data_IF_651341894425
#
_entry.id   IF_651341894425
#
_cell.length_a   1.000
_cell.length_b   1.000
_cell.length_c   1.000
_cell.angle_alpha   90.00
_cell.angle_beta   90.00
_cell.angle_gamma   90.00
#
_symmetry.space_group_name_H-M   'P 1'
#
loop_
_entity.id
_entity.type
_entity.pdbx_description
1 polymer ?
#
# COMPACT_ATOMS: atom_id res chain seq x y z
N UNK A 1 18.08 11.61 -3.80
CA UNK A 1 18.79 10.63 -3.27
C UNK A 1 19.29 11.46 -1.69
N UNK A 2 19.66 12.52 -1.58
CA UNK A 2 19.98 13.03 -0.60
C UNK A 2 18.90 13.05 1.04
N UNK A 3 18.15 12.99 0.62
CA UNK A 3 16.87 12.42 1.87
C UNK A 3 17.34 11.20 2.68
N UNK A 4 17.45 9.99 1.42
CA UNK A 4 17.71 8.57 2.41
C UNK A 4 19.24 8.16 2.87
N UNK A 5 19.94 9.01 2.33
CA UNK A 5 21.10 8.84 2.55
C UNK A 5 21.64 9.47 3.94
N UNK A 6 21.27 10.67 4.46
CA UNK A 6 21.28 11.31 5.58
C UNK A 6 20.21 10.78 6.72
N UNK A 7 19.55 9.74 6.39
CA UNK A 7 18.58 9.37 7.48
C UNK A 7 18.37 7.71 7.91
N UNK A 8 19.02 7.25 9.09
CA UNK A 8 18.48 5.86 8.88
C UNK A 8 16.90 5.57 9.29
N UNK A 9 15.80 6.15 9.22
CA UNK A 9 14.90 5.75 9.40
C UNK A 9 13.70 7.23 9.22
N UNK A 10 12.59 6.80 8.01
CA UNK A 10 11.76 7.94 7.62
C UNK A 10 10.25 7.41 8.44
N UNK A 11 9.42 8.54 8.51
CA UNK A 11 7.65 8.37 7.87
C UNK A 11 7.57 8.85 7.13
N UNK A 12 6.26 8.09 5.75
CA UNK A 12 6.20 8.61 4.70
C UNK A 12 4.66 9.15 4.88
N UNK A 13 4.38 10.91 4.33
CA UNK A 13 3.09 11.16 4.14
C UNK A 13 2.72 11.36 3.13
N UNK A 14 1.35 10.85 2.86
CA UNK A 14 0.59 11.16 1.85
C UNK A 14 0.14 12.37 1.68
N UNK A 15 -0.25 12.38 0.05
CA UNK A 15 -0.93 13.91 0.00
C UNK A 15 -2.54 14.32 1.02
N UNK A 16 -2.73 12.77 1.26
CA UNK A 16 -3.89 12.91 2.28
C UNK A 16 -3.65 13.46 3.73
N UNK A 17 -2.13 14.00 4.26
CA UNK A 17 -1.51 13.84 5.56
C UNK A 17 -2.15 12.24 6.41
N UNK A 18 -1.90 11.50 5.89
CA UNK A 18 -2.01 10.09 6.28
C UNK A 18 -0.31 9.81 5.99
N UNK A 19 -0.38 8.78 6.85
CA UNK A 19 0.84 7.98 6.63
C UNK A 19 1.06 6.97 6.63
N UNK A 20 2.31 6.18 5.82
CA UNK A 20 2.68 4.95 5.85
C UNK A 20 2.94 3.74 6.57
N UNK A 21 2.09 3.05 7.31
CA UNK A 21 1.89 1.95 8.03
C UNK A 21 1.91 0.98 8.09
N UNK A 22 3.01 0.40 8.72
CA UNK A 22 3.43 -1.07 8.44
C UNK A 22 1.82 -2.16 9.60
N UNK A 23 0.77 -2.87 9.07
CA UNK A 23 0.04 -3.41 9.48
C UNK A 23 0.56 -4.24 10.79
N UNK A 24 -0.04 -4.91 11.91
CA UNK A 24 0.36 -6.13 12.55
C UNK A 24 0.03 -7.43 12.00
N UNK A 25 -0.38 -7.38 11.35
CA UNK A 25 -0.71 -8.77 10.25
C UNK A 25 0.52 -9.04 9.54
N UNK A 26 1.58 -8.56 9.77
CA UNK A 26 3.07 -8.61 9.17
C UNK A 26 2.75 -8.54 7.86
N UNK A 27 1.60 -8.48 7.09
CA UNK A 27 1.69 -8.64 5.25
C UNK A 27 1.26 -7.65 5.00
N UNK A 28 -0.24 -6.83 5.69
CA UNK A 28 -0.70 -5.01 4.72
C UNK A 28 0.23 -4.20 5.47
N UNK A 29 0.65 -3.39 4.13
CA UNK A 29 0.26 -2.00 4.16
C UNK A 29 -0.88 -1.32 4.19
N UNK A 30 -1.07 0.30 4.60
CA UNK A 30 -2.02 0.65 5.04
C UNK A 30 -1.67 2.40 4.88
N UNK A 31 -2.37 3.21 4.91
CA UNK A 31 -2.71 4.56 5.60
C UNK A 31 -3.43 5.06 6.49
N UNK A 32 -2.50 5.66 7.47
CA UNK A 32 -3.41 6.31 8.76
C UNK A 32 -3.00 7.40 8.96
N UNK A 33 -4.04 8.32 9.57
CA UNK A 33 -4.20 9.58 9.94
C UNK A 33 -2.93 10.34 11.94
N UNK A 34 -2.89 8.84 12.52
CA UNK A 34 -2.66 8.48 13.69
C UNK A 34 -1.10 7.89 13.69
N UNK A 35 -0.95 8.28 12.35
CA UNK A 35 0.57 7.33 12.16
C UNK A 35 2.14 8.66 12.60
N UNK A 36 1.47 9.74 12.88
CA UNK A 36 2.53 10.24 13.21
C UNK A 36 3.18 10.22 14.88
N UNK A 37 1.97 9.59 15.54
CA UNK A 37 2.71 9.24 17.04
C UNK A 37 3.14 7.36 17.11
N UNK A 38 3.04 6.87 15.75
CA UNK A 38 2.56 5.32 15.92
C UNK A 38 3.85 4.73 15.81
N UNK A 39 4.77 4.10 16.13
CA UNK A 39 5.94 3.53 15.57
C UNK A 39 5.95 2.45 14.44
N UNK A 40 4.63 1.65 14.05
CA UNK A 40 4.66 1.26 12.85
C UNK A 40 4.65 2.26 11.84
N UNK A 41 4.36 3.50 11.86
CA UNK A 41 4.63 4.45 10.86
C UNK A 41 6.07 4.48 10.19
N UNK A 42 7.20 4.05 11.34
CA UNK A 42 8.29 4.35 11.23
C UNK A 42 9.22 3.23 10.00
N UNK A 43 9.63 3.67 8.99
CA UNK A 43 10.77 2.82 8.21
C UNK A 43 12.19 3.13 8.22
N UNK A 44 12.65 2.09 8.67
CA UNK A 44 14.06 1.98 8.17
C UNK A 44 14.72 1.79 6.59
N UNK A 45 15.50 2.99 6.73
CA UNK A 45 16.15 3.16 4.99
C UNK A 45 17.50 2.18 4.98
N UNK A 46 17.14 1.24 4.17
CA UNK A 46 18.23 0.00 4.06
C UNK A 46 18.78 0.97 2.38
N UNK A 47 20.13 1.05 2.62
CA UNK A 47 20.74 1.30 1.14
C UNK A 47 21.10 -0.70 0.41
N UNK A 48 21.05 -0.14 -0.89
CA UNK A 48 21.31 -1.72 -1.14
C UNK A 48 22.68 -1.43 -2.29
N UNK A 49 23.54 -2.09 -1.69
CA UNK A 49 25.14 -1.86 -1.38
C UNK A 49 25.74 -1.63 -3.36
N UNK A 50 25.04 -2.63 -4.37
CA UNK A 50 25.26 -2.27 -5.78
C UNK A 50 24.57 -1.12 -5.94
N UNK A 51 23.59 -0.76 -5.42
CA UNK A 51 22.44 0.24 -6.10
C UNK A 51 22.52 1.22 -5.51
N UNK A 52 23.39 2.21 -5.21
CA UNK A 52 23.49 3.22 -4.39
C UNK A 52 22.29 4.33 -4.50
N UNK A 53 21.13 4.05 -5.79
CA UNK A 53 20.12 5.03 -5.78
C UNK A 53 18.81 4.53 -5.63
N UNK A 54 19.17 3.28 -5.10
CA UNK A 54 17.54 2.43 -4.59
C UNK A 54 18.10 2.27 -3.29
N UNK A 55 16.48 2.24 -2.59
CA UNK A 55 16.60 2.07 -1.07
C UNK A 55 15.46 0.54 -0.64
N UNK A 56 15.97 -0.01 0.57
CA UNK A 56 15.12 -0.85 1.03
C UNK A 56 14.40 -0.41 1.93
N UNK A 57 12.80 -0.48 2.43
CA UNK A 57 12.09 0.05 3.24
C UNK A 57 11.83 -0.49 4.12
N UNK A 58 12.44 -1.24 5.37
CA UNK A 58 12.45 -1.87 7.02
C UNK A 58 11.09 -1.73 7.56
N UNK A 59 10.27 -2.12 7.89
CA UNK A 59 9.01 -2.04 8.91
C UNK A 59 9.59 -2.19 10.42
N UNK A 60 9.09 -1.50 11.11
CA UNK A 60 9.51 -2.09 12.64
C UNK A 60 8.86 -3.49 13.14
N UNK A 61 8.32 -4.42 12.69
CA UNK A 61 8.35 -6.02 12.64
C UNK A 61 9.94 -6.37 11.39
N UNK A 62 10.42 -6.02 10.96
CA UNK A 62 11.46 -6.26 10.12
C UNK A 62 11.74 -6.94 9.28
N UNK A 63 10.01 -6.84 8.41
CA UNK A 63 9.83 -6.54 6.93
C UNK A 63 10.08 -5.77 6.23
N UNK A 64 10.03 -6.04 4.71
CA UNK A 64 10.37 -4.69 4.41
C UNK A 64 8.88 -4.63 3.19
N UNK A 65 8.76 -3.24 2.90
CA UNK A 65 7.88 -2.74 2.09
C UNK A 65 8.12 -3.25 0.60
N UNK A 66 7.19 -3.80 -0.04
CA UNK A 66 7.58 -4.76 -1.27
C UNK A 66 6.35 -4.38 -2.33
N UNK A 67 6.88 -4.05 -3.84
CA UNK A 67 5.98 -4.21 -4.42
C UNK A 67 5.48 -5.72 -5.69
N UNK A 68 4.22 -6.28 -5.16
CA UNK A 68 3.83 -7.78 -5.31
C UNK A 68 3.09 -7.26 -6.50
N UNK A 69 3.02 -8.65 -7.60
CA UNK A 69 2.16 -8.95 -8.83
C UNK A 69 0.82 -8.94 -8.53
N UNK A 70 0.16 -9.28 -7.46
CA UNK A 70 -1.06 -9.57 -6.61
C UNK A 70 -2.05 -7.75 -7.18
N UNK A 71 -2.54 -8.19 -8.13
CA UNK A 71 -3.97 -6.88 -7.84
C UNK A 71 -4.15 -6.49 -6.65
N UNK A 72 -4.74 -5.52 -6.62
CA UNK A 72 -5.53 -5.11 -5.50
C UNK A 72 -7.33 -5.21 -5.12
N UNK A 73 -7.76 -4.82 -6.12
CA UNK A 73 -9.47 -4.65 -6.33
C UNK A 73 -9.38 -5.22 -7.70
N UNK A 74 -10.58 -6.13 -7.87
CA UNK A 74 -10.93 -6.11 -9.27
C UNK A 74 -11.86 -5.03 -9.81
N UNK A 75 -11.26 -4.99 -10.91
CA UNK A 75 -12.07 -3.57 -11.91
C UNK A 75 -11.12 -2.43 -11.00
N UNK A 76 -10.52 -2.08 -10.86
CA UNK A 76 -9.39 -1.16 -10.21
C UNK A 76 -8.07 -0.99 -10.75
N UNK A 77 -7.22 -0.47 -10.47
CA UNK A 77 -6.03 0.39 -11.39
C UNK A 77 -4.83 -0.50 -9.94
N UNK A 78 -3.42 -0.65 -10.54
CA UNK A 78 -2.61 -1.17 -9.02
C UNK A 78 -2.59 -2.55 -8.79
N UNK A 79 -1.40 -2.81 -7.97
CA UNK A 79 -1.09 -4.20 -7.62
C UNK A 79 -1.22 -3.48 -5.85
N UNK A 80 -1.24 -4.56 -5.02
CA UNK A 80 -0.84 -4.53 -3.25
C UNK A 80 0.42 -4.13 -3.47
N UNK A 81 0.75 -3.12 -2.08
CA UNK A 81 2.10 -3.62 -1.93
C UNK A 81 1.67 -3.76 -0.76
N UNK A 82 3.13 -4.52 -0.39
CA UNK A 82 2.62 -5.46 1.34
C UNK A 82 4.11 -5.19 1.88
N UNK A 83 4.00 -6.06 3.23
CA UNK A 83 5.40 -6.42 3.95
C UNK A 83 5.40 -7.90 3.35
N UNK A 84 7.01 -7.86 3.05
CA UNK A 84 7.87 -9.61 3.46
C UNK A 84 8.96 -9.50 3.56
N UNK A 85 9.15 -10.75 4.09
CA UNK A 85 10.60 -11.12 4.34
C UNK A 85 11.60 -10.74 3.25
N UNK A 86 12.89 -10.72 3.62
CA UNK A 86 14.24 -11.03 2.85
C UNK A 86 14.84 -11.94 2.52
N UNK A 87 14.35 -12.65 1.53
CA UNK A 87 15.08 -14.34 1.08
C UNK A 87 15.99 -13.90 0.78
N UNK A 88 16.97 -14.96 1.91
CA UNK A 88 17.91 -15.77 1.57
C UNK A 88 18.76 -15.86 0.22
N UNK A 89 17.73 -16.55 -0.58
CA UNK A 89 18.32 -16.76 -1.91
C UNK A 89 18.27 -15.61 -3.11
N UNK A 90 18.06 -14.49 -2.17
CA UNK A 90 18.36 -12.97 -3.26
C UNK A 90 16.93 -13.17 -4.41
N UNK A 91 16.78 -14.66 -4.77
CA UNK A 91 15.70 -14.91 -5.75
C UNK A 91 14.53 -13.44 -5.80
N UNK A 92 13.78 -13.32 -4.89
CA UNK A 92 12.61 -12.35 -5.01
C UNK A 92 12.72 -10.34 -4.43
N UNK A 93 14.04 -10.42 -4.37
CA UNK A 93 14.45 -9.35 -2.88
C UNK A 93 14.85 -8.02 -4.03
N UNK A 94 14.83 -8.30 -5.39
CA UNK A 94 14.07 -6.90 -6.46
C UNK A 94 12.51 -6.61 -6.38
N UNK A 95 11.70 -7.09 -5.59
CA UNK A 95 10.38 -6.85 -5.21
C UNK A 95 10.49 -6.02 -4.48
N UNK A 96 11.53 -5.90 -3.36
CA UNK A 96 11.54 -5.06 -2.07
C UNK A 96 12.64 -3.50 -2.53
N UNK A 97 12.71 -3.41 -3.36
CA UNK A 97 13.66 -2.29 -4.22
C UNK A 97 12.62 -1.20 -4.72
N UNK A 98 13.06 -0.42 -3.94
CA UNK A 98 12.32 1.49 -4.36
C UNK A 98 13.31 2.46 -5.01
N UNK A 99 13.34 2.96 -5.99
CA UNK A 99 13.58 3.97 -6.35
C UNK A 99 13.45 5.61 -5.71
N UNK A 100 13.90 6.45 -5.20
CA UNK A 100 13.78 7.59 -4.86
C UNK A 100 13.92 8.40 -5.87
N UNK A 101 12.76 9.32 -6.33
CA UNK A 101 12.91 10.27 -7.56
C UNK A 101 12.33 11.65 -6.48
N UNK A 102 13.05 12.31 -6.55
CA UNK A 102 12.91 13.78 -5.82
C UNK A 102 11.45 14.63 -7.17
N UNK A 103 10.45 15.04 -6.06
CA UNK A 103 9.65 16.31 -6.65
C UNK A 103 9.57 17.70 -5.37
N UNK A 104 10.12 18.48 -5.70
CA UNK A 104 10.56 19.50 -4.84
C UNK A 104 10.45 18.71 -3.82
N UNK A 105 10.14 18.87 -2.72
CA UNK A 105 9.73 18.52 -1.52
C UNK A 105 9.19 17.38 -1.07
N UNK A 106 8.65 16.30 -2.03
CA UNK A 106 8.34 15.58 -1.80
C UNK A 106 9.00 14.23 -2.32
N UNK A 107 8.63 13.33 -2.73
CA UNK A 107 9.36 12.02 -3.10
C UNK A 107 8.29 11.13 -3.95
N UNK A 108 8.67 10.30 -5.17
CA UNK A 108 8.31 9.37 -5.53
C UNK A 108 8.83 8.01 -5.68
N UNK A 109 8.19 6.97 -5.03
CA UNK A 109 9.27 5.63 -4.92
C UNK A 109 8.70 5.12 -6.39
N UNK A 110 9.56 4.79 -6.81
CA UNK A 110 9.60 3.85 -8.36
C UNK A 110 10.10 2.24 -7.75
N UNK A 111 8.98 1.25 -8.37
CA UNK A 111 9.15 -0.02 -7.87
C UNK A 111 10.51 -0.40 -8.78
N UNK A 112 11.09 -1.77 -8.79
CA UNK A 112 11.85 -2.58 -10.56
C UNK A 112 10.74 -2.49 -11.18
N UNK A 113 9.37 -2.40 -11.36
CA UNK A 113 8.25 -2.36 -12.48
C UNK A 113 8.12 -1.50 -12.78
N UNK A 114 8.67 -0.03 -12.62
CA UNK A 114 8.70 1.64 -12.98
C UNK A 114 7.31 1.86 -12.50
N UNK A 115 6.60 1.39 -11.66
CA UNK A 115 5.22 1.60 -11.13
C UNK A 115 5.21 2.28 -9.68
N UNK A 116 4.72 3.81 -9.74
CA UNK A 116 5.14 4.52 -8.36
C UNK A 116 3.98 4.00 -6.89
N UNK A 117 4.63 4.07 -5.94
CA UNK A 117 3.97 4.07 -4.84
C UNK A 117 3.00 4.94 -4.37
N UNK A 118 1.79 4.48 -4.52
CA UNK A 118 0.26 4.83 -4.17
C UNK A 118 -0.39 5.10 -3.00
N UNK A 119 -0.46 5.94 -2.40
CA UNK A 119 -1.28 6.20 -0.89
C UNK A 119 -2.98 6.48 -1.81
N UNK A 120 -3.94 5.57 -1.45
CA UNK A 120 -5.24 5.62 -1.96
C UNK A 120 -6.30 6.45 -1.08
N UNK A 121 -7.11 7.04 -1.78
CA UNK A 121 -8.20 8.03 -1.09
C UNK A 121 -9.85 7.52 -1.20
N UNK A 122 -11.05 7.65 -1.22
CA UNK A 122 -12.11 7.47 -1.87
C UNK A 122 -12.92 6.32 -0.28
N UNK A 123 -13.59 5.45 -1.32
CA UNK A 123 -14.61 4.87 -0.26
C UNK A 123 -13.89 2.98 -0.12
N UNK A 124 -14.10 2.68 1.12
CA UNK A 124 -13.56 1.60 1.23
C UNK A 124 -13.86 0.36 -0.22
N UNK A 125 -13.43 -1.13 -0.53
CA UNK A 125 -11.67 -1.08 -0.05
C UNK A 125 -10.95 -0.33 -0.02
N UNK A 126 -11.04 0.38 -0.85
CA UNK A 126 -9.84 1.15 -1.53
C UNK A 126 -9.41 2.16 -0.89
N UNK A 127 -10.41 2.84 -0.13
CA UNK A 127 -9.59 3.74 1.07
C UNK A 127 -8.34 3.13 1.86
N UNK A 128 -7.63 4.31 2.01
CA UNK A 128 -6.35 4.01 3.44
C UNK A 128 -5.61 2.83 2.64
N UNK A 129 -5.94 2.31 1.51
CA UNK A 129 -4.75 0.93 1.01
C UNK A 129 -3.80 1.98 0.04
N UNK A 130 -2.67 0.94 -0.28
CA UNK A 130 -1.56 1.20 -0.30
C UNK A 130 -1.10 0.58 -1.97
N UNK A 131 -1.04 1.21 -3.02
CA UNK A 131 -0.65 0.43 -4.20
C UNK A 131 0.39 0.72 -4.62
N UNK A 132 1.00 -0.41 -5.88
CA UNK A 132 1.89 0.66 -7.16
C UNK A 132 1.28 0.57 -8.10
N UNK A 133 1.01 1.86 -9.05
CA UNK A 133 0.79 2.05 -10.53
C UNK A 133 1.11 3.00 -11.21
N UNK A 134 0.93 2.88 -12.02
CA UNK A 134 0.77 4.30 -13.39
C UNK A 134 0.71 5.31 -12.83
N UNK A 135 1.22 6.35 -13.17
CA UNK A 135 0.63 7.79 -12.86
C UNK A 135 -0.51 8.02 -14.31
N UNK A 136 -2.03 7.99 -13.39
CA UNK A 136 -2.80 8.41 -14.20
C UNK A 136 -3.00 9.65 -14.40
N UNK A 137 -3.44 10.53 -15.78
CA UNK A 137 -3.58 11.47 -15.92
C UNK A 137 -4.60 12.23 -14.87
N UNK A 138 -4.21 13.65 -14.79
CA UNK A 138 -5.01 14.63 -13.64
C UNK A 138 -4.57 14.65 -12.29
N UNK A 139 -6.08 14.87 -11.26
CA UNK A 139 -6.17 14.80 -9.86
C UNK A 139 -5.34 13.84 -9.00
N UNK A 140 -5.09 12.38 -9.89
CA UNK A 140 -4.23 11.37 -9.24
C UNK A 140 -3.34 11.31 -9.15
N UNK A 141 -1.98 12.36 -10.22
CA UNK A 141 -0.96 12.60 -9.72
C UNK A 141 -0.40 12.70 -8.63
N UNK A 142 -1.08 13.59 -7.35
CA UNK A 142 -0.62 13.92 -6.16
C UNK A 142 -0.61 12.50 -5.20
N UNK A 143 -1.23 11.35 -5.49
CA UNK A 143 -0.89 10.38 -4.67
C UNK A 143 0.05 9.32 -4.97
N UNK A 144 0.86 9.66 -5.66
CA UNK A 144 1.91 9.28 -5.86
C UNK A 144 3.25 9.79 -5.11
N UNK A 145 2.75 11.12 -4.82
CA UNK A 145 3.84 12.06 -3.95
C UNK A 145 3.88 11.56 -2.61
N UNK A 146 4.94 11.35 -1.62
CA UNK A 146 5.82 11.48 -0.71
C UNK A 146 5.95 12.31 0.51
N UNK A 147 5.74 13.42 1.06
CA UNK A 147 6.44 14.22 1.95
C UNK A 147 7.14 12.80 2.98
N UNK A 148 8.44 13.26 3.21
CA UNK A 148 9.71 12.52 3.99
C UNK A 148 9.66 13.44 5.04
N UNK A 149 9.29 12.24 6.45
CA UNK A 149 9.71 13.28 7.93
C UNK A 149 10.52 12.22 8.20
N UNK A 150 11.80 12.87 8.86
CA UNK A 150 13.06 11.95 9.33
C UNK A 150 13.05 11.69 10.91
N UNK A 151 13.19 10.58 11.16
CA UNK A 151 12.95 9.92 12.32
C UNK A 151 14.47 9.74 13.23
N UNK A 152 14.46 10.38 14.09
CA UNK A 152 16.08 10.56 15.02
C UNK A 152 15.67 9.17 15.77
N UNK A 153 16.66 8.10 15.11
CA UNK A 153 17.27 6.99 16.06
C UNK A 153 18.28 7.14 16.47
N UNK A 154 18.66 6.94 17.58
CA UNK A 154 19.72 6.55 18.83
C UNK A 154 20.94 6.24 18.07
N UNK A 155 21.87 7.07 17.75
CA UNK A 155 23.28 6.53 17.28
C UNK A 155 24.09 4.92 18.12
N UNK A 156 23.89 4.89 19.43
CA UNK A 156 24.37 3.96 20.10
C UNK A 156 23.80 2.89 20.34
N UNK A 157 22.77 2.40 19.71
CA UNK A 157 21.78 0.70 20.07
C UNK A 157 21.85 0.32 18.74
N UNK A 158 21.74 -1.18 18.86
CA UNK A 158 21.85 -2.08 17.72
C UNK A 158 20.65 -1.58 16.52
N UNK A 159 20.04 -1.55 15.61
CA UNK A 159 19.35 -1.42 14.80
C UNK A 159 18.22 -2.67 15.43
N UNK A 160 18.67 -3.56 15.43
CA UNK A 160 17.91 -4.42 16.37
C UNK A 160 17.69 -4.74 17.64
N UNK A 161 18.16 -3.91 18.29
CA UNK A 161 17.39 -3.75 20.09
C UNK A 161 17.15 -2.55 19.50
N UNK A 162 16.79 -1.30 19.05
CA UNK A 162 15.84 -0.22 18.76
C UNK A 162 14.53 -1.00 18.38
N UNK A 163 14.89 -2.21 16.96
CA UNK A 163 13.22 -2.37 16.34
C UNK A 163 12.93 -3.47 17.60
N UNK A 164 13.68 -4.11 18.77
CA UNK A 164 12.84 -4.87 19.81
C UNK A 164 12.37 -4.22 20.82
N UNK A 165 12.99 -2.85 20.86
CA UNK A 165 12.65 -2.05 21.77
C UNK A 165 11.17 -1.19 21.48
N UNK A 166 10.84 -1.44 20.18
CA UNK A 166 9.80 -0.95 19.53
C UNK A 166 8.79 -1.66 19.35
N UNK A 167 8.70 -2.90 19.59
CA UNK A 167 8.01 -4.33 18.97
C UNK A 167 7.37 -4.55 20.32
N UNK A 168 7.79 -3.98 22.00
CA UNK A 168 7.17 -4.67 22.85
C UNK A 168 6.14 -3.72 23.21
N UNK A 169 4.90 -2.87 22.57
CA UNK A 169 4.21 -2.06 22.87
C UNK A 169 3.27 -2.35 22.13
N UNK A 170 2.55 -3.32 22.09
CA UNK A 170 1.07 -3.57 21.49
C UNK A 170 -0.19 -3.27 22.06
N UNK A 171 -0.43 -2.08 21.22
CA UNK A 171 -1.92 -1.32 21.47
C UNK A 171 -2.89 -1.60 20.57
N UNK A 172 -4.41 -1.86 21.13
CA UNK A 172 -5.39 -2.53 20.25
C UNK A 172 -5.49 -2.13 18.71
N UNK A 173 -6.42 -2.86 17.82
CA UNK A 173 -6.65 -3.07 16.38
C UNK A 173 -7.42 -1.58 16.18
N UNK A 174 -7.01 -1.11 15.09
CA UNK A 174 -7.67 0.16 14.77
C UNK A 174 -9.10 -0.24 13.75
N UNK A 175 -9.42 -1.18 13.84
CA UNK A 175 -10.54 -1.66 12.88
C UNK A 175 -12.09 -1.51 13.88
N UNK A 176 -11.69 -1.92 15.26
CA UNK A 176 -12.84 -1.16 16.12
C UNK A 176 -12.61 -0.10 16.68
N UNK A 177 -12.00 0.99 16.59
CA UNK A 177 -11.92 2.27 16.51
C UNK A 177 -12.41 3.41 15.43
N UNK A 178 -12.03 3.20 14.47
CA UNK A 178 -12.51 4.12 12.82
C UNK A 178 -13.60 3.43 12.76
N UNK A 179 -13.88 2.05 13.31
CA UNK A 179 -15.51 2.47 13.47
C UNK A 179 -16.89 2.51 14.06
N UNK A 180 -16.20 3.19 15.36
CA UNK A 180 -16.38 4.15 16.43
C UNK A 180 -16.61 5.43 16.43
N UNK A 181 -15.70 6.16 15.20
CA UNK A 181 -15.69 7.22 15.13
C UNK A 181 -16.14 8.14 13.98
N UNK A 182 -16.80 7.12 13.25
CA UNK A 182 -17.47 7.08 11.65
C UNK A 182 -19.28 7.67 12.41
N UNK A 183 -19.64 7.51 13.30
CA UNK A 183 -20.98 7.58 14.18
C UNK A 183 -21.57 9.09 14.96
N UNK A 184 -20.45 10.08 14.89
CA UNK A 184 -20.46 11.12 15.38
C UNK A 184 -20.65 12.64 14.59
N UNK A 185 -21.47 12.64 13.45
CA UNK A 185 -22.04 13.66 12.87
C UNK A 185 -23.19 14.19 13.10
N UNK A 186 -23.79 15.13 14.67
CA UNK A 186 -25.34 14.80 14.25
C UNK A 186 -25.39 15.74 15.87
N UNK A 187 -25.14 17.74 15.59
CA UNK A 187 -26.39 18.46 16.56
C UNK A 187 -25.07 18.79 17.72
N UNK A 188 -24.63 19.78 17.52
CA UNK A 188 -24.71 20.77 19.18
C UNK A 188 -26.32 21.12 19.61
N UNK A 189 -26.12 20.93 21.16
CA UNK A 189 -26.96 22.10 21.90
C UNK A 189 -27.01 21.10 23.57
N UNK A 190 -26.40 22.06 24.34
CA UNK A 190 -27.06 22.28 25.46
C UNK A 190 -26.49 21.23 26.89
N UNK A 191 -25.65 21.47 27.65
CA UNK A 191 -25.40 20.72 28.85
C UNK A 191 -26.67 21.25 29.55
N UNK A 192 -27.28 20.31 30.73
CA UNK A 192 -26.90 20.69 31.81
C UNK A 192 -26.89 19.59 33.30
N UNK A 193 -26.36 19.66 33.94
CA UNK A 193 -26.05 19.22 35.37
C UNK A 193 -26.25 17.27 35.50
N UNK A 194 -25.11 17.53 36.78
CA UNK A 194 -24.66 16.32 37.57
C UNK A 194 -26.19 16.31 38.48
N UNK A 195 -26.49 14.69 38.81
CA UNK A 195 -26.78 14.72 40.03
C UNK A 195 -26.26 13.07 40.23
N UNK A 196 -25.96 12.97 41.51
CA UNK A 196 -25.06 11.62 42.31
C UNK A 196 -25.74 10.51 42.67
N UNK A 197 -25.42 9.22 42.25
CA UNK A 197 -25.78 8.08 43.14
C UNK A 197 -26.61 7.28 43.74
N UNK A 198 -26.96 5.88 44.80
CA UNK A 198 -25.96 4.73 44.06
C UNK A 198 -26.24 3.71 43.94
N UNK A 199 -26.13 2.47 43.93
CA UNK A 199 -26.54 1.06 43.90
C UNK A 199 -26.36 0.32 43.15
N UNK A 200 -25.77 -0.60 43.45
CA UNK A 200 -26.31 -2.42 43.23
C UNK A 200 -26.09 -3.02 41.71
N UNK A 201 -24.83 -3.70 41.62
CA UNK A 201 -24.37 -4.95 40.24
C UNK A 201 -26.19 -5.93 41.05
N UNK A 202 -26.38 -7.29 39.84
CA UNK A 202 -25.33 -7.91 39.66
C UNK A 202 -25.20 -8.50 38.69
N UNK A 203 -23.98 -9.54 38.42
CA UNK A 203 -24.42 -10.82 37.51
C UNK A 203 -24.78 -10.73 35.93
N UNK A 204 -23.32 -11.69 35.63
CA UNK A 204 -23.55 -12.35 34.36
C UNK A 204 -24.41 -13.19 33.69
N UNK A 205 -25.11 -13.13 32.78
CA UNK A 205 -25.51 -14.15 32.59
C UNK A 205 -24.79 -14.19 30.51
N UNK A 206 -24.20 -15.24 30.43
CA UNK A 206 -23.93 -15.44 28.70
C UNK A 206 -25.28 -16.00 28.36
N UNK A 207 -25.61 -15.92 26.74
CA UNK A 207 -26.39 -15.97 26.30
C UNK A 207 -25.96 -16.67 24.72
N UNK A 208 -25.72 -17.43 25.28
CA UNK A 208 -25.04 -18.25 23.81
C UNK A 208 -26.23 -18.65 22.16
N UNK A 209 -26.09 -17.63 21.62
CA UNK A 209 -26.26 -17.09 20.53
C UNK A 209 -26.33 -18.62 18.86
N UNK A 210 -26.80 -19.43 18.51
CA UNK A 210 -26.46 -20.40 17.76
C UNK A 210 -26.69 -19.72 16.56
N UNK A 211 -25.93 -20.26 15.80
CA UNK A 211 -25.74 -20.19 13.82
C UNK A 211 -26.81 -21.00 13.17
N UNK A 212 -27.78 -20.71 12.37
CA UNK A 212 -28.34 -21.54 11.57
C UNK A 212 -27.78 -21.59 10.45
N UNK A 213 -26.94 -22.87 10.15
CA UNK A 213 -27.01 -23.62 8.95
C UNK A 213 -28.31 -23.89 8.20
N UNK A 214 -27.88 -23.31 6.95
CA UNK A 214 -28.90 -23.38 5.61
C UNK A 214 -27.68 -24.20 5.06
N UNK A 215 -28.64 -25.51 5.25
CA UNK A 215 -28.17 -26.49 3.79
C UNK A 215 -28.71 -27.07 2.68
N UNK A 216 -28.59 -27.10 1.38
CA UNK A 216 -29.11 -27.80 0.38
C UNK A 216 -30.33 -27.01 0.07
N UNK A 217 -30.19 -26.77 -1.32
CA UNK A 217 -30.60 -27.45 -2.75
C UNK A 217 -30.24 -27.25 -4.00
N UNK A 218 -29.99 -28.45 -4.81
CA UNK A 218 -29.67 -28.67 -6.08
C UNK A 218 -30.37 -28.38 -6.87
N UNK A 219 -30.95 -27.72 -7.98
CA UNK A 219 -31.78 -27.65 -9.16
C UNK A 219 -30.68 -27.56 -10.50
N UNK A 220 -30.67 -28.55 -11.03
CA UNK A 220 -30.18 -28.44 -12.20
C UNK A 220 -31.43 -27.73 -13.43
N UNK A 221 -31.41 -26.85 -14.15
CA UNK A 221 -31.86 -26.82 -15.22
C UNK A 221 -30.96 -26.13 -16.35
N UNK A 222 -30.80 -27.65 -17.39
CA UNK A 222 -30.27 -27.29 -19.05
C UNK A 222 -31.08 -26.02 -19.33
N UNK A 223 -30.39 -25.06 -20.19
CA UNK A 223 -30.95 -24.43 -21.17
C UNK A 223 -29.99 -23.93 -22.22
N UNK A 224 -29.33 -24.52 -23.76
CA UNK A 224 -28.73 -24.24 -24.88
C UNK A 224 -29.74 -23.31 -25.13
N UNK A 225 -28.92 -22.66 -25.90
CA UNK A 225 -29.24 -21.51 -26.78
C UNK A 225 -27.95 -21.18 -27.65
N UNK A 226 -27.79 -21.91 -29.17
CA UNK A 226 -26.87 -21.58 -29.92
C UNK A 226 -26.99 -20.66 -30.86
N UNK A 227 -26.61 -19.92 -31.26
CA UNK A 227 -26.42 -19.52 -32.94
C UNK A 227 -26.30 -17.88 -32.82
N UNK A 228 -25.42 -16.69 -33.23
CA UNK A 228 -25.36 -16.97 -34.66
C UNK A 228 -24.26 -16.03 -34.81
N UNK A 229 -23.16 -16.61 -36.12
CA UNK A 229 -22.78 -15.49 -36.68
C UNK A 229 -23.06 -14.22 -37.42
N UNK A 230 -22.06 -12.78 -37.35
CA UNK A 230 -22.21 -12.58 -38.38
C UNK A 230 -20.98 -11.48 -38.74
N UNK A 231 -20.36 -11.86 -39.99
CA UNK A 231 -19.41 -11.38 -40.99
C UNK A 231 -19.55 -9.79 -40.83
N UNK A 232 -18.17 -9.33 -41.47
CA UNK A 232 -18.13 -7.98 -42.13
C UNK A 232 -16.45 -8.17 -42.54
N UNK A 233 -16.41 -8.41 -44.14
CA UNK A 233 -15.30 -8.14 -44.20
C UNK A 233 -15.45 -6.46 -45.05
N UNK A 234 -14.20 -6.27 -44.76
CA UNK A 234 -14.49 -5.15 -46.05
C UNK A 234 -12.52 -5.27 -46.27
N UNK A 235 -12.12 -4.31 -47.83
CA UNK A 235 -11.53 -5.55 -48.79
C UNK A 235 -9.91 -4.53 -49.09
N UNK A 236 -9.47 -5.30 -49.44
CA UNK A 236 -8.16 -5.41 -50.30
C UNK A 236 -7.54 -3.78 -50.61
N UNK A 237 -6.11 -3.87 -50.09
CA UNK A 237 -4.91 -2.95 -51.20
C UNK A 237 -3.77 -3.44 -51.26
N UNK A 238 -3.55 -3.98 -52.82
CA UNK A 238 -2.61 -4.34 -53.32
C UNK A 238 -1.23 -3.12 -53.16
N UNK A 239 0.00 -3.69 -53.37
CA UNK A 239 1.10 -2.94 -54.25
C UNK A 239 1.79 -2.13 -52.65
N UNK A 240 3.12 -2.14 -52.69
CA UNK A 240 4.05 -2.56 -53.86
C UNK A 240 5.55 -2.75 -53.36
N UNK A 241 6.40 -3.52 -53.91
CA UNK A 241 7.63 -4.12 -54.04
C UNK A 241 8.89 -2.50 -53.59
N UNK A 242 9.55 -2.99 -52.89
CA UNK A 242 11.02 -2.07 -53.61
C UNK A 242 12.22 -2.48 -52.00
N UNK A 243 12.99 -3.53 -52.55
CA UNK A 243 14.20 -3.22 -52.76
C UNK A 243 15.19 -2.77 -51.71
N UNK A 244 16.30 -3.42 -51.02
CA UNK A 244 17.13 -3.29 -50.18
C UNK A 244 18.19 -2.65 -51.84
N UNK A 245 19.00 -1.23 -50.64
CA UNK A 245 20.50 -1.12 -50.85
C UNK A 245 21.30 -0.74 -50.11
N UNK A 246 22.34 -1.37 -49.77
CA UNK A 246 22.99 -1.19 -48.69
C UNK A 246 23.98 -0.51 -49.43
N UNK A 247 24.46 0.79 -49.12
CA UNK A 247 25.71 1.99 -49.52
C UNK A 247 26.91 1.57 -47.90
N UNK A 248 28.32 1.38 -48.72
CA UNK A 248 29.29 1.12 -48.22
C UNK A 248 29.78 2.32 -47.21
N UNK A 249 29.81 2.56 -46.72
CA UNK A 249 30.83 3.78 -46.02
C UNK A 249 32.01 4.09 -46.47
N UNK A 250 32.87 4.95 -46.53
CA UNK A 250 34.05 5.30 -46.33
C UNK A 250 35.20 5.21 -45.70
N UNK A 251 36.12 4.75 -45.15
CA UNK A 251 37.00 5.18 -43.77
C UNK A 251 37.96 6.31 -44.38
N UNK A 252 39.04 7.11 -43.82
CA UNK A 252 39.63 7.87 -44.19
C UNK A 252 40.75 8.14 -43.51
N UNK A 253 41.76 8.73 -43.50
CA UNK A 253 43.24 8.53 -44.59
C UNK A 253 44.47 7.97 -43.58
#
# INVERSE_FOLDING_TARGET
>A
MEFFTKTKAVKLRSHLDKYLIADDDLETVRQTRRGSSRKAAVWFVELVGEKSHVIRLRSCHGRYLAASNIPFLLGMTGNRVIQTELSENNVDNWKLEWEPIRDGFQVQLKSWCSKLLRGNGGTPPWRNSVTHDEPHTGPTRKWILWGVEAVQVPENDSLAEYLSSMSSFSTVSDDVLDAISDDYKGSEAGSPMAVVSPGRTPRFTLVKSMSPRLSLSSTKKGGQKKRRDRLQQVPVRDGFLSQSKSRPSPQPP
#
